data_IF_366537237998
#
_entry.id   IF_366537237998
#
_cell.length_a   1.000
_cell.length_b   1.000
_cell.length_c   1.000
_cell.angle_alpha   90.00
_cell.angle_beta   90.00
_cell.angle_gamma   90.00
#
_symmetry.space_group_name_H-M   'P 1'
#
loop_
_entity.id
_entity.type
_entity.pdbx_description
1 polymer ?
#
# COMPACT_ATOMS: atom_id res chain seq x y z
N UNK A 1 7.26 -34.97 4.67
CA UNK A 1 8.03 -33.52 4.61
C UNK A 1 7.57 -33.03 6.02
N UNK A 2 8.96 -32.69 6.49
CA UNK A 2 8.95 -31.37 6.86
C UNK A 2 9.66 -30.15 6.69
N UNK A 3 8.97 -29.20 6.65
CA UNK A 3 9.11 -27.97 6.30
C UNK A 3 9.23 -27.18 7.60
N UNK A 4 10.49 -25.93 7.14
CA UNK A 4 10.59 -24.76 8.51
C UNK A 4 10.77 -23.67 7.29
N UNK A 5 9.91 -22.59 7.99
CA UNK A 5 10.14 -21.22 7.01
C UNK A 5 10.74 -20.41 7.95
N UNK A 6 11.88 -19.26 7.62
CA UNK A 6 12.23 -18.54 8.65
C UNK A 6 12.55 -17.65 7.57
N UNK A 7 11.65 -16.25 7.99
CA UNK A 7 11.25 -15.18 7.61
C UNK A 7 11.96 -13.98 8.26
N UNK A 8 12.95 -13.32 7.54
CA UNK A 8 13.07 -11.86 8.00
C UNK A 8 12.71 -10.77 7.18
N UNK A 9 12.09 -9.67 7.72
CA UNK A 9 11.06 -8.68 7.49
C UNK A 9 12.10 -7.36 8.11
N UNK A 10 12.07 -6.68 7.52
CA UNK A 10 12.19 -5.42 7.91
C UNK A 10 11.53 -4.17 7.37
N UNK A 11 10.30 -3.21 7.37
CA UNK A 11 9.46 -2.62 6.90
C UNK A 11 9.34 -0.86 7.42
N UNK A 12 9.56 -0.18 6.40
CA UNK A 12 9.15 1.24 6.93
C UNK A 12 8.06 1.92 6.43
N UNK A 13 7.59 2.38 6.48
CA UNK A 13 6.20 3.45 6.12
C UNK A 13 6.25 5.05 6.68
N UNK A 14 6.39 5.53 5.70
CA UNK A 14 6.41 6.85 5.59
C UNK A 14 4.69 7.48 5.56
N UNK A 15 4.34 8.34 6.20
CA UNK A 15 2.51 9.38 5.99
C UNK A 15 3.25 10.46 5.70
N UNK A 16 2.37 11.09 5.30
CA UNK A 16 2.55 12.72 5.04
C UNK A 16 0.60 13.07 4.47
N UNK A 17 0.54 13.90 5.59
CA UNK A 17 -0.76 14.48 5.24
C UNK A 17 -0.73 15.94 5.17
N UNK A 18 -1.29 16.83 4.19
CA UNK A 18 -1.46 18.92 4.03
C UNK A 18 -2.60 18.96 4.18
N UNK A 19 -3.41 19.71 4.39
CA UNK A 19 -4.82 20.10 4.72
C UNK A 19 -5.01 21.53 4.49
N UNK A 20 -5.33 22.29 3.50
CA UNK A 20 -5.48 23.44 3.48
C UNK A 20 -7.72 23.80 3.13
N UNK A 21 -7.85 24.74 4.22
CA UNK A 21 -9.55 25.14 4.37
C UNK A 21 -9.46 26.37 4.26
N UNK A 22 -11.24 27.01 3.59
CA UNK A 22 -11.32 28.16 3.64
C UNK A 22 -12.87 27.71 3.34
N UNK A 23 -13.49 29.42 4.82
CA UNK A 23 -14.27 29.29 4.61
C UNK A 23 -14.96 30.70 4.44
N UNK A 24 -15.79 31.64 3.47
CA UNK A 24 -16.30 32.98 3.05
C UNK A 24 -17.68 32.59 3.11
N UNK A 25 -17.81 33.78 3.83
CA UNK A 25 -18.95 34.69 3.97
C UNK A 25 -19.67 35.74 2.57
N UNK A 26 -20.81 35.14 1.47
CA UNK A 26 -20.90 35.80 0.46
C UNK A 26 -21.41 37.08 0.42
N UNK A 27 -21.93 37.39 1.23
CA UNK A 27 -22.64 38.54 1.86
C UNK A 27 -22.52 38.81 3.05
N UNK A 28 -23.24 40.60 3.88
CA UNK A 28 -22.78 40.96 5.12
C UNK A 28 -23.68 40.86 5.52
N UNK A 29 -24.77 39.77 5.66
CA UNK A 29 -25.95 39.44 6.15
C UNK A 29 -25.55 37.95 7.00
N UNK A 30 -24.25 37.48 6.25
CA UNK A 30 -23.95 36.00 6.24
C UNK A 30 -24.72 34.99 6.15
N UNK A 31 -25.71 35.33 5.18
CA UNK A 31 -27.05 34.10 4.43
C UNK A 31 -26.42 33.45 3.92
N UNK A 32 -25.28 33.77 2.97
CA UNK A 32 -24.62 32.88 1.97
C UNK A 32 -23.10 32.40 2.78
N UNK A 33 -22.47 31.34 2.37
CA UNK A 33 -21.51 30.71 2.78
C UNK A 33 -20.77 29.77 1.85
N UNK A 34 -19.16 30.04 1.58
CA UNK A 34 -18.89 28.74 0.65
C UNK A 34 -17.80 28.27 1.24
N UNK A 35 -17.41 26.84 1.88
CA UNK A 35 -16.28 26.43 1.92
C UNK A 35 -15.73 25.81 1.39
N UNK A 36 -13.93 25.24 1.27
CA UNK A 36 -13.44 24.63 0.69
C UNK A 36 -12.75 23.78 1.09
N UNK A 37 -12.06 23.03 1.08
CA UNK A 37 -10.98 22.13 1.30
C UNK A 37 -9.89 21.40 0.45
N UNK A 38 -8.58 21.42 0.30
CA UNK A 38 -7.64 21.36 -0.73
C UNK A 38 -6.92 19.87 0.19
N UNK A 39 -6.81 18.88 -0.10
CA UNK A 39 -6.04 18.51 0.82
C UNK A 39 -5.00 17.41 -0.25
N UNK A 40 -3.96 17.28 0.25
CA UNK A 40 -2.59 16.13 -0.58
C UNK A 40 -2.31 15.04 0.52
N UNK A 41 -2.28 14.00 0.23
CA UNK A 41 -1.36 12.68 1.15
C UNK A 41 -0.39 12.41 0.18
N UNK A 42 0.65 11.55 0.98
CA UNK A 42 1.73 10.36 0.67
C UNK A 42 1.79 9.98 1.58
N UNK A 43 2.09 8.61 0.44
CA UNK A 43 2.26 7.64 1.60
C UNK A 43 3.28 6.93 0.95
N UNK A 44 4.38 6.34 1.51
CA UNK A 44 5.49 5.60 0.86
C UNK A 44 5.65 3.83 2.13
N UNK A 45 5.83 3.43 1.44
CA UNK A 45 6.01 1.99 2.49
C UNK A 45 7.62 1.65 1.49
N UNK A 46 8.52 0.96 2.54
CA UNK A 46 9.48 0.11 1.69
C UNK A 46 9.47 -1.17 2.54
N UNK A 47 10.00 -2.12 1.78
CA UNK A 47 10.42 -3.23 2.10
C UNK A 47 12.13 -3.41 1.52
N UNK A 48 13.37 -2.80 2.32
CA UNK A 48 14.76 -3.15 1.79
C UNK A 48 15.06 -4.08 1.42
N UNK A 49 15.06 -5.19 1.78
CA UNK A 49 15.41 -6.33 1.85
C UNK A 49 14.61 -7.58 2.96
N UNK A 50 13.60 -8.24 2.14
CA UNK A 50 12.57 -9.09 3.24
C UNK A 50 13.10 -10.48 2.55
N UNK A 51 13.70 -11.09 3.61
CA UNK A 51 14.68 -12.91 3.49
C UNK A 51 13.57 -13.67 3.73
N UNK A 52 13.06 -14.32 2.79
CA UNK A 52 12.79 -15.76 3.07
C UNK A 52 13.72 -17.13 2.85
N UNK A 53 13.84 -18.07 4.27
CA UNK A 53 14.90 -19.22 3.85
C UNK A 53 13.86 -20.28 4.25
N UNK A 54 13.82 -21.63 3.14
CA UNK A 54 12.90 -22.27 3.49
C UNK A 54 13.67 -23.73 3.31
N UNK A 55 13.73 -24.43 4.41
CA UNK A 55 14.45 -25.72 4.78
C UNK A 55 13.09 -26.98 4.60
N UNK A 56 13.83 -27.85 4.17
CA UNK A 56 13.04 -29.26 3.94
C UNK A 56 13.79 -30.40 3.94
N UNK A 57 13.14 -31.54 5.08
CA UNK A 57 13.47 -32.50 5.30
C UNK A 57 12.60 -33.57 4.97
N UNK A 58 13.33 -34.91 3.80
CA UNK A 58 12.73 -35.78 3.37
C UNK A 58 11.72 -36.70 3.99
N UNK A 59 10.68 -37.35 3.74
CA UNK A 59 10.21 -38.06 4.37
C UNK A 59 10.25 -39.64 4.77
N UNK A 60 11.40 -40.00 4.09
CA UNK A 60 11.57 -41.54 4.55
C UNK A 60 12.74 -41.59 5.86
N UNK A 61 12.54 -42.05 6.11
CA UNK A 61 13.18 -43.12 7.96
C UNK A 61 13.76 -42.05 8.81
N UNK A 62 12.66 -41.85 9.60
CA UNK A 62 13.33 -41.78 11.15
C UNK A 62 14.14 -40.05 10.85
N UNK A 63 14.02 -39.55 10.49
CA UNK A 63 14.72 -38.06 10.02
C UNK A 63 14.51 -37.35 10.85
N UNK A 64 15.82 -37.02 11.24
CA UNK A 64 16.07 -36.36 13.02
C UNK A 64 16.22 -34.90 12.20
N UNK A 65 15.27 -34.24 12.65
CA UNK A 65 15.02 -32.57 12.45
C UNK A 65 16.41 -31.50 12.22
N UNK A 66 17.41 -32.08 12.68
CA UNK A 66 18.72 -31.51 12.98
C UNK A 66 19.09 -32.01 11.63
N UNK A 67 18.43 -32.50 10.59
CA UNK A 67 18.97 -32.78 9.13
C UNK A 67 18.60 -32.05 8.41
N UNK A 68 17.33 -31.29 8.46
CA UNK A 68 16.99 -29.68 7.94
C UNK A 68 18.14 -29.48 7.08
N UNK A 69 17.77 -29.40 5.46
CA UNK A 69 18.58 -28.49 4.41
C UNK A 69 17.95 -27.76 3.73
N UNK A 70 18.64 -26.59 3.06
CA UNK A 70 17.97 -26.04 2.80
C UNK A 70 17.60 -26.06 0.96
N UNK A 71 16.24 -26.44 0.14
CA UNK A 71 15.92 -27.00 -0.85
C UNK A 71 16.07 -25.89 -2.42
N UNK A 72 15.86 -26.43 -3.31
CA UNK A 72 16.17 -25.44 -4.55
C UNK A 72 15.58 -24.32 -4.49
N UNK A 73 15.88 -23.29 -4.52
CA UNK A 73 15.13 -21.95 -5.34
C UNK A 73 14.77 -21.84 -3.69
N UNK A 74 15.29 -22.64 -2.65
CA UNK A 74 14.74 -22.35 -1.44
C UNK A 74 15.31 -20.54 -0.56
N UNK A 75 16.04 -20.14 -0.52
CA UNK A 75 16.49 -18.52 -0.59
C UNK A 75 16.11 -17.49 -1.56
N UNK A 76 15.51 -16.57 -0.88
CA UNK A 76 14.76 -15.52 -1.70
C UNK A 76 15.10 -14.39 -1.04
N UNK A 77 15.30 -13.34 -1.46
CA UNK A 77 15.21 -11.70 -0.79
C UNK A 77 14.01 -11.01 -2.09
N UNK A 78 13.55 -9.86 -1.33
CA UNK A 78 12.48 -8.97 -1.96
C UNK A 78 12.97 -7.37 -1.72
N UNK A 79 12.74 -6.95 -2.26
CA UNK A 79 12.58 -5.85 -2.22
C UNK A 79 11.90 -4.78 -3.10
N UNK A 80 11.05 -4.40 -1.96
CA UNK A 80 9.65 -4.11 -2.77
C UNK A 80 9.48 -2.60 -2.04
N UNK A 81 9.09 -2.07 -3.21
CA UNK A 81 8.36 -0.19 -2.75
C UNK A 81 6.92 -0.08 -2.94
N UNK A 82 6.73 0.49 -2.54
CA UNK A 82 4.90 1.40 -2.86
C UNK A 82 4.72 2.88 -2.40
N UNK A 83 4.53 3.32 -3.52
CA UNK A 83 3.74 4.84 -2.71
C UNK A 83 3.17 5.24 -3.34
N UNK A 84 2.44 5.99 -2.74
CA UNK A 84 0.45 6.37 -3.36
C UNK A 84 0.45 7.79 -2.84
N UNK A 85 -0.28 8.74 -4.12
CA UNK A 85 -0.08 10.20 -3.82
C UNK A 85 -2.03 10.04 -3.55
N UNK A 86 -2.32 10.86 -2.82
CA UNK A 86 -3.89 11.19 -3.39
C UNK A 86 -4.09 13.00 -3.05
N UNK A 87 -4.65 13.74 -4.20
CA UNK A 87 -5.37 14.90 -4.21
C UNK A 87 -6.75 15.12 -4.39
N UNK A 88 -7.26 15.78 -3.24
CA UNK A 88 -8.76 16.09 -2.62
C UNK A 88 -8.67 17.21 -2.93
N UNK A 89 -10.54 17.50 -3.05
CA UNK A 89 -10.74 18.56 -3.32
C UNK A 89 -12.29 18.78 -2.79
N UNK A 90 -12.60 19.67 -2.35
CA UNK A 90 -14.05 19.73 -1.98
C UNK A 90 -14.95 21.79 -1.90
N UNK A 91 -15.97 21.66 -2.28
CA UNK A 91 -16.22 22.98 -2.24
C UNK A 91 -18.00 22.77 -1.96
N UNK A 92 -18.25 23.77 -0.73
CA UNK A 92 -19.67 23.02 0.00
C UNK A 92 -20.24 24.70 -0.05
N UNK A 93 -21.04 24.52 -0.53
CA UNK A 93 -22.27 26.12 -0.48
C UNK A 93 -23.34 26.31 0.27
N UNK A 94 -23.81 26.61 1.11
CA UNK A 94 -24.90 26.72 2.04
C UNK A 94 -25.15 28.46 1.85
N UNK A 95 -27.11 28.22 1.51
CA UNK A 95 -27.01 29.68 1.40
C UNK A 95 -28.47 29.45 1.97
N UNK A 96 -29.16 30.88 2.61
CA UNK A 96 -30.70 30.39 3.17
C UNK A 96 -31.27 31.90 2.03
N UNK A 97 -32.16 31.16 1.91
CA UNK A 97 -33.22 31.79 0.26
C UNK A 97 -34.67 31.76 0.57
N UNK A 98 -35.43 32.94 0.71
CA UNK A 98 -37.12 33.17 0.85
C UNK A 98 -37.62 32.44 -0.02
N UNK A 99 -38.28 31.24 0.85
CA UNK A 99 -39.42 30.22 -0.08
C UNK A 99 -40.79 31.17 0.48
N UNK A 100 -41.29 31.87 -0.36
CA UNK A 100 -42.84 32.62 0.52
C UNK A 100 -42.16 33.26 1.63
N UNK A 101 -43.24 32.62 2.78
CA UNK A 101 -43.32 33.10 3.67
C UNK A 101 -41.81 32.31 4.65
N UNK A 102 -41.26 31.17 4.19
CA UNK A 102 -40.33 30.20 5.07
C UNK A 102 -38.94 30.84 4.59
N UNK A 103 -38.21 30.60 5.88
CA UNK A 103 -36.76 31.22 5.50
C UNK A 103 -36.36 29.37 5.00
N UNK A 104 -35.61 29.07 3.94
CA UNK A 104 -35.31 27.71 3.73
C UNK A 104 -33.53 27.97 3.70
N UNK A 105 -33.10 27.20 4.27
CA UNK A 105 -31.80 26.57 3.80
C UNK A 105 -31.81 25.51 2.76
N UNK A 106 -30.37 26.13 1.53
CA UNK A 106 -29.97 25.07 0.45
C UNK A 106 -28.73 25.08 0.66
N UNK A 107 -28.23 23.58 0.02
CA UNK A 107 -26.87 23.41 0.55
C UNK A 107 -26.76 22.55 -0.93
N UNK A 108 -25.13 22.76 -1.32
CA UNK A 108 -24.98 22.23 -2.65
C UNK A 108 -23.44 21.81 -2.36
N UNK A 109 -22.53 20.84 -3.10
CA UNK A 109 -21.70 20.66 -2.80
C UNK A 109 -20.85 19.40 -3.60
N UNK A 110 -19.24 19.91 -4.36
CA UNK A 110 -18.92 18.97 -4.84
C UNK A 110 -17.55 18.26 -4.47
N UNK A 111 -17.33 17.20 -4.32
CA UNK A 111 -15.86 16.68 -3.93
C UNK A 111 -15.17 15.79 -5.03
N UNK A 112 -14.23 16.03 -5.10
CA UNK A 112 -13.39 14.98 -6.09
C UNK A 112 -11.97 14.77 -5.42
N UNK A 113 -11.34 13.65 -5.72
CA UNK A 113 -9.90 12.61 -5.16
C UNK A 113 -9.46 12.19 -6.22
N UNK A 114 -8.22 12.42 -6.69
CA UNK A 114 -7.33 11.74 -7.74
C UNK A 114 -6.78 11.18 -6.94
N UNK A 115 -5.97 9.79 -7.14
CA UNK A 115 -5.54 8.90 -6.70
C UNK A 115 -4.15 8.12 -7.26
N UNK A 116 -2.99 8.33 -7.38
CA UNK A 116 -2.07 7.43 -7.66
C UNK A 116 -1.25 6.47 -6.98
N UNK A 117 -0.87 5.38 -7.47
CA UNK A 117 -0.35 4.24 -6.82
C UNK A 117 0.77 3.80 -7.61
N UNK A 118 2.29 3.50 -7.47
CA UNK A 118 2.82 3.09 -8.25
C UNK A 118 3.24 1.55 -7.02
N UNK A 119 3.53 0.44 -7.56
CA UNK A 119 4.41 -0.82 -7.04
C UNK A 119 5.20 -1.43 -7.37
N UNK A 120 6.56 -1.61 -7.13
CA UNK A 120 7.71 -1.74 -8.31
C UNK A 120 8.30 -3.00 -6.85
N UNK A 121 8.04 -4.06 -7.30
CA UNK A 121 8.88 -5.32 -6.64
C UNK A 121 10.28 -5.79 -7.42
N UNK A 122 11.04 -6.18 -6.42
CA UNK A 122 12.16 -7.09 -6.82
C UNK A 122 12.56 -8.40 -5.88
N UNK A 123 12.46 -9.55 -7.04
CA UNK A 123 12.77 -10.55 -6.11
C UNK A 123 14.12 -11.43 -6.53
N UNK A 124 14.54 -11.76 -5.89
CA UNK A 124 16.29 -12.80 -6.14
C UNK A 124 16.27 -13.89 -5.31
N UNK A 125 16.78 -14.50 -6.33
CA UNK A 125 17.04 -16.17 -5.50
C UNK A 125 19.12 -16.73 -5.53
N UNK A 126 18.87 -17.36 -4.84
CA UNK A 126 20.90 -18.11 -4.45
C UNK A 126 20.23 -19.49 -5.37
N UNK A 127 21.06 -18.73 -6.51
CA UNK A 127 21.45 -20.10 -7.30
C UNK A 127 23.01 -21.17 -6.70
N UNK A 128 23.07 -22.66 -6.91
CA UNK A 128 23.94 -23.12 -5.99
C UNK A 128 24.41 -24.38 -6.89
N UNK A 129 24.12 -23.81 -8.51
CA UNK A 129 24.41 -24.88 -9.53
C UNK A 129 25.79 -25.08 -10.01
N UNK A 130 26.09 -24.24 -9.92
CA UNK A 130 27.82 -24.49 -9.95
C UNK A 130 28.87 -24.83 -9.09
N UNK A 131 28.10 -25.46 -7.55
CA UNK A 131 28.94 -26.46 -7.11
C UNK A 131 29.04 -27.85 -7.58
N UNK A 132 30.36 -28.32 -7.15
CA UNK A 132 29.83 -29.63 -7.24
C UNK A 132 28.77 -30.41 -6.00
N UNK A 133 28.63 -31.82 -6.54
CA UNK A 133 28.25 -32.51 -5.35
C UNK A 133 28.81 -32.44 -4.18
N UNK A 134 29.65 -32.50 -4.09
CA UNK A 134 30.24 -32.71 -2.62
C UNK A 134 30.50 -30.99 -2.02
N UNK A 135 30.51 -30.30 -2.45
CA UNK A 135 30.43 -28.77 -2.13
C UNK A 135 28.86 -28.82 -1.35
N UNK A 136 28.35 -28.83 -2.81
CA UNK A 136 26.48 -28.82 -2.27
C UNK A 136 26.02 -29.57 -1.13
N UNK A 137 26.74 -30.83 -0.95
CA UNK A 137 26.58 -31.60 0.17
C UNK A 137 26.22 -30.53 1.77
N UNK A 138 27.94 -30.25 1.26
CA UNK A 138 28.38 -29.14 2.67
C UNK A 138 27.57 -27.95 2.37
N UNK A 139 27.30 -27.10 1.58
CA UNK A 139 26.46 -25.71 1.55
C UNK A 139 24.78 -25.82 1.84
N UNK A 140 24.51 -27.19 2.04
CA UNK A 140 22.93 -27.09 2.03
C UNK A 140 22.17 -27.59 3.50
N UNK A 141 23.40 -27.88 4.16
CA UNK A 141 23.53 -27.91 5.76
C UNK A 141 23.78 -26.74 6.54
N UNK A 142 24.42 -25.49 6.03
CA UNK A 142 25.25 -24.85 6.52
C UNK A 142 24.04 -23.71 6.94
N UNK A 143 24.23 -23.03 8.27
CA UNK A 143 23.45 -21.65 8.82
C UNK A 143 23.83 -20.80 7.53
N UNK A 144 22.60 -20.38 8.05
CA UNK A 144 22.08 -19.02 6.98
C UNK A 144 23.06 -18.15 7.22
N UNK A 145 23.91 -17.64 7.59
CA UNK A 145 24.59 -16.63 7.86
C UNK A 145 25.88 -17.45 7.58
N UNK A 146 26.00 -18.50 7.44
CA UNK A 146 27.49 -18.81 6.70
C UNK A 146 27.14 -19.29 5.33
N UNK A 147 25.79 -19.94 4.85
CA UNK A 147 25.62 -19.77 3.49
C UNK A 147 25.96 -18.22 2.55
N UNK A 148 26.03 -17.09 3.47
CA UNK A 148 25.71 -15.66 2.49
C UNK A 148 27.37 -15.03 2.79
N UNK A 149 27.95 -15.83 3.37
CA UNK A 149 29.36 -15.32 3.67
C UNK A 149 29.99 -15.27 2.35
N UNK A 150 31.10 -14.43 1.91
CA UNK A 150 32.01 -13.73 1.14
C UNK A 150 32.71 -14.98 0.29
N UNK A 151 32.84 -16.22 1.35
CA UNK A 151 33.51 -18.12 1.22
C UNK A 151 32.52 -18.07 -0.03
N UNK A 152 31.37 -18.32 -0.17
CA UNK A 152 30.51 -19.15 -0.78
C UNK A 152 29.83 -18.42 -1.98
N UNK A 153 29.49 -16.84 -1.76
CA UNK A 153 29.02 -15.99 -2.87
C UNK A 153 30.20 -15.66 -3.69
N UNK A 154 30.26 -15.81 -4.77
CA UNK A 154 31.22 -15.76 -6.06
C UNK A 154 30.24 -16.58 -7.37
N UNK A 155 30.64 -15.49 -8.57
CA UNK A 155 29.97 -16.11 -9.46
C UNK A 155 30.54 -17.77 -10.14
N UNK A 156 31.72 -18.38 -9.92
CA UNK A 156 31.60 -19.63 -9.74
C UNK A 156 31.02 -20.77 -8.84
N UNK A 157 30.80 -19.94 -7.60
CA UNK A 157 29.99 -21.12 -6.69
C UNK A 157 28.26 -21.02 -6.47
N UNK A 158 28.18 -19.49 -5.30
CA UNK A 158 26.37 -19.22 -5.19
C UNK A 158 26.55 -17.75 -5.97
N UNK A 159 25.70 -17.58 -6.92
CA UNK A 159 25.17 -16.35 -7.12
C UNK A 159 23.99 -15.83 -7.25
N UNK A 160 23.74 -14.71 -7.09
CA UNK A 160 22.49 -14.22 -6.78
C UNK A 160 21.53 -13.96 -8.36
N UNK A 161 20.57 -14.75 -8.44
CA UNK A 161 19.91 -14.25 -9.78
C UNK A 161 18.68 -13.39 -9.59
N UNK A 162 18.47 -12.56 -10.21
CA UNK A 162 17.23 -11.63 -10.46
C UNK A 162 16.23 -12.75 -10.94
N UNK A 163 15.02 -12.81 -10.72
CA UNK A 163 13.84 -13.62 -10.78
C UNK A 163 12.66 -12.55 -11.26
N UNK A 164 12.67 -11.63 -11.18
CA UNK A 164 11.61 -10.31 -10.81
C UNK A 164 10.69 -10.63 -11.93
N UNK A 165 9.47 -11.11 -11.84
CA UNK A 165 8.51 -10.86 -13.07
C UNK A 165 8.03 -9.03 -13.35
N UNK A 166 8.04 -8.88 -14.38
CA UNK A 166 7.50 -7.39 -14.19
C UNK A 166 5.89 -7.19 -14.63
N UNK A 167 5.33 -8.57 -14.16
CA UNK A 167 4.07 -7.85 -14.30
C UNK A 167 3.49 -8.33 -12.83
N UNK A 168 4.62 -8.11 -12.04
CA UNK A 168 3.83 -7.89 -10.77
C UNK A 168 4.44 -6.28 -10.21
N UNK A 169 5.14 -5.46 -11.21
CA UNK A 169 4.46 -3.72 -10.85
C UNK A 169 3.78 -3.26 -11.67
N UNK A 170 3.03 -2.98 -10.70
CA UNK A 170 2.26 -1.74 -11.25
C UNK A 170 1.78 -0.58 -10.61
N UNK A 171 1.61 0.24 -11.96
CA UNK A 171 1.15 1.70 -11.65
C UNK A 171 -0.41 1.68 -11.94
N UNK A 172 -1.23 2.33 -10.63
CA UNK A 172 -2.50 2.63 -11.37
C UNK A 172 -3.46 3.79 -10.79
N UNK A 173 -4.26 4.46 -11.22
CA UNK A 173 -4.82 5.66 -10.97
C UNK A 173 -6.31 5.43 -10.40
N UNK A 174 -6.77 6.18 -9.87
CA UNK A 174 -8.19 6.15 -9.50
C UNK A 174 -8.72 8.14 -9.88
N UNK A 175 -9.85 8.34 -9.62
CA UNK A 175 -10.21 9.31 -9.79
C UNK A 175 -12.19 9.23 -9.58
N UNK A 176 -12.27 9.90 -8.10
CA UNK A 176 -13.57 9.76 -8.02
C UNK A 176 -14.51 11.30 -7.70
N UNK A 177 -15.42 11.40 -8.00
CA UNK A 177 -15.85 12.58 -7.91
C UNK A 177 -17.60 12.63 -7.43
N UNK A 178 -17.83 12.99 -6.90
CA UNK A 178 -19.07 13.46 -6.48
C UNK A 178 -20.34 14.84 -6.58
N UNK A 179 -21.42 14.98 -6.59
CA UNK A 179 -21.88 16.16 -6.18
C UNK A 179 -23.21 15.50 -5.37
N UNK A 180 -23.61 17.27 -4.42
CA UNK A 180 -25.08 16.55 -3.59
C UNK A 180 -25.62 18.17 -3.85
N UNK A 181 -27.03 18.07 -3.74
CA UNK A 181 -27.88 19.40 -3.45
C UNK A 181 -28.70 18.75 -2.32
N UNK A 182 -29.21 19.46 -1.51
CA UNK A 182 -30.35 19.22 -0.34
C UNK A 182 -30.71 20.67 -0.06
N UNK A 183 -32.08 20.88 0.55
CA UNK A 183 -32.51 21.61 1.26
C UNK A 183 -33.07 21.19 2.25
N UNK A 184 -33.29 22.13 3.60
CA UNK A 184 -34.07 22.23 4.54
C UNK A 184 -34.93 23.39 4.59
N UNK A 185 -36.47 22.69 4.96
CA UNK A 185 -37.55 23.65 4.81
C UNK A 185 -38.18 23.55 6.65
N UNK A 186 -38.22 24.31 7.41
CA UNK A 186 -38.92 24.91 8.30
C UNK A 186 -40.06 24.97 7.97
N UNK A 187 -41.01 23.71 8.85
CA UNK A 187 -42.34 23.98 8.66
C UNK A 187 -43.06 23.85 10.07
N UNK A 188 -43.39 25.15 10.46
CA UNK A 188 -43.92 25.22 12.07
C UNK A 188 -42.66 24.22 13.01
N UNK A 189 -43.38 23.00 13.52
CA UNK A 189 -42.78 21.85 14.93
C UNK A 189 -41.64 21.24 13.91
N UNK A 190 -41.64 20.98 12.96
CA UNK A 190 -41.12 20.23 11.84
C UNK A 190 -40.12 20.94 10.78
N UNK A 191 -39.06 20.37 10.97
CA UNK A 191 -38.09 20.50 9.63
C UNK A 191 -37.56 19.20 8.68
N UNK A 192 -38.09 19.47 7.12
CA UNK A 192 -37.78 18.40 6.51
C UNK A 192 -36.34 18.80 5.87
N UNK A 193 -35.52 17.93 5.69
CA UNK A 193 -34.81 17.68 4.71
C UNK A 193 -34.75 16.33 3.56
N UNK A 194 -34.89 17.15 2.11
CA UNK A 194 -34.53 16.73 1.00
C UNK A 194 -33.26 16.61 0.17
N UNK A 195 -32.86 15.94 -0.27
CA UNK A 195 -31.78 16.13 -1.03
C UNK A 195 -31.07 14.98 -1.77
N UNK A 196 -30.26 15.20 -3.04
CA UNK A 196 -29.63 14.33 -3.80
C UNK A 196 -27.97 14.15 -3.67
N UNK A 197 -27.49 13.06 -4.00
CA UNK A 197 -26.36 12.66 -4.51
C UNK A 197 -25.88 11.66 -4.98
N UNK A 198 -24.70 12.28 -6.17
CA UNK A 198 -24.81 11.23 -7.28
C UNK A 198 -23.15 11.37 -7.10
#
# INVERSE_FOLDING_TARGET
TYREETEMLYQSRLSYLGQLTGNHFLDEKKLHSLAWNMGYSYAYRIEPDRRIVVNQAGMSDGVDVSQLKVGNESIKRYFQSLSDHVFSGSVDYKGTVPMGEILSTVKGGLISEYRTRNYTPREFIYRYENLSLEERASYLYLPYEEMMSEDWLSVDKVFIDEITDKKNAYEAYNIYGAGYGAMELPMGKFNVYAGLRL
#
